data_IF_488561234900
#
_entry.id   IF_488561234900
#
_cell.length_a   1.000
_cell.length_b   1.000
_cell.length_c   1.000
_cell.angle_alpha   90.00
_cell.angle_beta   90.00
_cell.angle_gamma   90.00
#
_symmetry.space_group_name_H-M   'P 1'
#
loop_
_entity.id
_entity.type
_entity.pdbx_description
1 polymer ?
#
# COMPACT_ATOMS: atom_id res chain seq x y z
N UNK A 1 -11.97 6.35 -0.23
CA UNK A 1 -12.54 7.61 -0.59
C UNK A 1 -13.65 8.20 -1.41
N UNK A 2 -14.35 8.80 -1.67
CA UNK A 2 -15.13 8.91 -2.84
C UNK A 2 -14.55 9.52 -4.42
N UNK A 3 -13.36 10.46 -3.90
CA UNK A 3 -12.13 10.81 -5.24
C UNK A 3 -12.02 9.42 -6.12
N UNK A 4 -11.73 7.97 -5.46
CA UNK A 4 -11.42 7.11 -6.33
C UNK A 4 -12.23 6.78 -7.33
N UNK A 5 -13.64 6.95 -6.84
CA UNK A 5 -14.65 6.95 -7.82
C UNK A 5 -15.08 8.14 -8.78
N UNK A 6 -14.70 9.57 -8.39
CA UNK A 6 -14.73 10.63 -9.37
C UNK A 6 -13.21 10.29 -10.23
N UNK A 7 -12.16 9.72 -10.33
CA UNK A 7 -11.27 9.69 -11.03
C UNK A 7 -11.48 9.02 -12.11
N UNK A 8 -11.75 7.36 -11.73
CA UNK A 8 -12.52 6.32 -12.73
C UNK A 8 -13.68 7.17 -13.51
N UNK A 9 -14.15 7.95 -13.26
CA UNK A 9 -15.14 9.04 -14.11
C UNK A 9 -15.04 9.79 -14.85
N UNK A 10 -13.35 10.55 -14.67
CA UNK A 10 -12.97 11.84 -15.16
C UNK A 10 -13.62 12.96 -14.67
N UNK A 11 -14.34 12.98 -13.42
CA UNK A 11 -15.12 14.35 -12.93
C UNK A 11 -14.23 15.12 -11.58
N UNK A 12 -12.88 15.81 -12.72
CA UNK A 12 -11.85 17.25 -11.66
C UNK A 12 -12.39 17.79 -10.92
N UNK A 13 -13.73 18.02 -11.11
CA UNK A 13 -14.21 19.28 -9.87
C UNK A 13 -14.81 18.93 -9.05
N UNK A 14 -15.32 17.80 -9.01
CA UNK A 14 -15.74 16.35 -8.31
C UNK A 14 -14.20 15.82 -7.29
N UNK A 15 -13.54 15.11 -7.82
CA UNK A 15 -11.93 14.97 -7.20
C UNK A 15 -11.33 16.38 -6.19
N UNK A 16 -11.74 17.53 -6.99
CA UNK A 16 -11.11 18.34 -5.89
C UNK A 16 -11.47 18.30 -4.80
N UNK A 17 -13.16 18.72 -4.65
CA UNK A 17 -13.75 18.58 -4.17
C UNK A 17 -14.00 17.67 -2.56
N UNK A 18 -13.62 16.74 -3.26
CA UNK A 18 -13.63 15.09 -2.07
C UNK A 18 -11.87 15.58 -1.50
N UNK A 19 -10.82 16.08 -2.39
CA UNK A 19 -9.65 16.27 -1.48
C UNK A 19 -10.00 17.14 -0.55
N UNK A 20 -10.34 18.09 -1.32
CA UNK A 20 -10.93 19.64 -0.02
C UNK A 20 -11.60 19.20 1.30
N UNK A 21 -12.25 18.45 0.78
CA UNK A 21 -13.54 17.86 2.33
C UNK A 21 -12.45 17.26 3.11
N UNK A 22 -11.73 16.24 2.59
CA UNK A 22 -11.05 14.91 3.25
C UNK A 22 -9.25 16.04 3.84
N UNK A 23 -8.82 17.16 3.46
CA UNK A 23 -7.99 17.90 3.79
C UNK A 23 -8.20 18.88 4.97
N UNK A 24 -9.60 19.55 4.91
CA UNK A 24 -10.04 19.98 6.24
C UNK A 24 -10.09 19.10 6.85
N UNK A 25 -10.39 18.04 6.90
CA UNK A 25 -10.67 17.47 8.02
C UNK A 25 -9.62 16.39 8.90
N UNK A 26 -8.51 15.90 8.06
CA UNK A 26 -7.24 15.52 8.24
C UNK A 26 -6.13 15.37 7.00
N UNK A 27 -5.48 16.86 7.06
CA UNK A 27 -4.67 17.18 5.92
C UNK A 27 -3.17 16.39 6.34
N UNK A 28 -3.00 15.68 7.25
CA UNK A 28 -1.84 14.20 7.22
C UNK A 28 -2.81 12.82 7.06
N UNK A 29 -3.63 12.81 6.83
CA UNK A 29 -4.41 11.57 6.39
C UNK A 29 -3.82 10.99 5.48
N UNK A 30 -3.21 9.61 5.77
CA UNK A 30 -2.67 8.65 4.45
C UNK A 30 -3.18 8.38 3.27
N UNK A 31 -4.36 7.89 3.22
CA UNK A 31 -5.16 8.13 2.07
C UNK A 31 -5.70 9.42 1.48
N UNK A 32 -5.34 9.98 2.09
CA UNK A 32 -5.89 11.57 1.14
C UNK A 32 -4.45 12.39 0.35
N UNK A 33 -3.06 11.49 1.09
CA UNK A 33 -1.91 12.07 0.76
C UNK A 33 -1.58 11.34 -1.15
N UNK A 34 -2.02 9.79 -1.25
CA UNK A 34 -2.51 9.33 -2.12
C UNK A 34 -3.34 9.66 -3.43
N UNK A 35 -4.33 10.15 -3.02
CA UNK A 35 -5.41 11.09 -3.94
C UNK A 35 -4.65 11.82 -4.17
N UNK A 36 -4.25 12.76 -3.41
CA UNK A 36 -3.78 14.32 -3.57
C UNK A 36 -2.39 14.24 -4.88
N UNK A 37 -1.47 13.11 -4.78
CA UNK A 37 -0.64 12.86 -5.50
C UNK A 37 -1.13 12.42 -6.73
N UNK A 38 -2.03 11.37 -6.64
CA UNK A 38 -2.80 10.56 -7.76
C UNK A 38 -3.92 12.27 -8.83
N UNK A 39 -4.16 12.92 -8.11
CA UNK A 39 -4.39 13.91 -8.67
C UNK A 39 -3.58 14.83 -9.58
N UNK A 40 -2.61 15.18 -8.95
CA UNK A 40 -1.48 15.81 -8.91
C UNK A 40 -0.91 15.28 -11.10
N UNK A 41 -0.72 13.81 -10.76
CA UNK A 41 -0.40 13.38 -12.06
C UNK A 41 -1.40 13.44 -12.80
N UNK A 42 -2.83 13.44 -12.35
CA UNK A 42 -3.95 13.60 -13.53
C UNK A 42 -3.86 15.03 -14.16
N UNK A 43 -3.97 15.69 -13.71
CA UNK A 43 -4.09 17.12 -13.98
C UNK A 43 -2.77 17.20 -14.95
N UNK A 44 -1.41 16.85 -14.74
CA UNK A 44 -0.56 16.99 -15.39
C UNK A 44 -0.44 15.94 -16.56
N UNK A 45 -1.23 15.05 -16.67
CA UNK A 45 -1.41 14.47 -18.21
C UNK A 45 -2.55 14.99 -18.97
N UNK A 46 -3.18 15.67 -18.48
CA UNK A 46 -4.52 16.29 -19.15
C UNK A 46 -4.50 17.91 -18.66
N UNK A 47 -3.71 18.54 -18.81
CA UNK A 47 -3.86 19.77 -18.66
C UNK A 47 -5.46 20.48 -18.77
N UNK A 48 -5.71 21.34 -18.06
CA UNK A 48 -7.02 21.98 -17.79
C UNK A 48 -7.10 23.24 -17.76
N UNK A 49 -7.81 23.70 -19.42
CA UNK A 49 -8.24 25.11 -20.09
C UNK A 49 -9.64 25.47 -19.06
N UNK A 50 -9.56 26.92 -19.60
CA UNK A 50 -10.55 27.81 -18.98
C UNK A 50 -11.06 28.20 -17.78
N UNK A 51 -11.86 28.06 -17.44
CA UNK A 51 -12.37 28.48 -15.83
C UNK A 51 -12.39 27.27 -14.81
N UNK A 52 -11.94 26.26 -15.61
CA UNK A 52 -12.13 24.83 -14.62
C UNK A 52 -10.59 24.66 -14.27
N UNK A 53 -9.62 25.27 -15.35
CA UNK A 53 -7.90 25.08 -14.81
C UNK A 53 -7.68 26.23 -13.58
N UNK A 54 -8.41 27.70 -13.88
CA UNK A 54 -8.08 28.57 -13.34
C UNK A 54 -8.48 27.91 -11.54
N UNK A 55 -9.41 27.46 -11.80
CA UNK A 55 -10.31 27.15 -10.12
C UNK A 55 -9.52 26.10 -9.47
N UNK A 56 -8.97 25.20 -10.52
CA UNK A 56 -8.55 23.87 -9.99
C UNK A 56 -6.84 24.80 -9.42
N UNK A 57 -6.65 25.30 -10.33
CA UNK A 57 -4.68 25.87 -9.97
C UNK A 57 -5.35 26.79 -8.40
N UNK A 58 -5.98 27.64 -8.76
CA UNK A 58 -6.06 29.14 -7.48
C UNK A 58 -6.54 27.59 -5.97
N UNK A 59 -7.20 26.63 -6.17
CA UNK A 59 -7.34 25.62 -5.00
C UNK A 59 -6.79 24.78 -4.46
N UNK A 60 -5.40 24.30 -5.49
CA UNK A 60 -4.75 23.29 -5.24
C UNK A 60 -3.55 24.19 -4.40
N UNK A 61 -3.12 25.25 -4.68
CA UNK A 61 -2.17 26.72 -4.26
C UNK A 61 -2.19 26.21 -2.62
N UNK A 62 -3.69 25.93 -2.02
CA UNK A 62 -4.01 26.20 -0.59
C UNK A 62 -3.77 24.86 -0.24
N UNK A 63 -3.37 23.56 -0.35
CA UNK A 63 -3.69 22.28 -0.04
C UNK A 63 -2.15 22.02 -0.25
N UNK A 64 -1.37 22.03 -1.49
CA UNK A 64 0.07 21.49 -1.82
C UNK A 64 0.62 22.65 -2.52
N UNK A 65 1.78 23.77 -2.23
CA UNK A 65 2.52 24.58 -2.49
C UNK A 65 2.89 24.14 -4.16
N UNK A 66 3.69 25.45 -4.38
CA UNK A 66 4.34 24.77 -5.83
C UNK A 66 5.24 23.62 -6.32
N UNK A 67 5.34 22.75 -5.14
CA UNK A 67 6.00 21.34 -4.59
C UNK A 67 5.70 20.34 -6.16
N UNK A 68 6.59 19.53 -6.49
CA UNK A 68 6.28 18.70 -7.40
C UNK A 68 6.08 17.42 -6.89
N UNK A 69 5.05 16.31 -7.47
CA UNK A 69 4.36 15.27 -6.84
C UNK A 69 5.89 14.53 -6.21
N UNK A 70 6.59 14.03 -6.82
CA UNK A 70 8.16 13.36 -6.24
C UNK A 70 8.70 14.30 -4.91
N UNK A 71 8.91 15.77 -4.97
CA UNK A 71 9.37 16.53 -4.14
C UNK A 71 7.81 16.37 -2.61
N UNK A 72 6.53 16.24 -2.47
CA UNK A 72 5.75 16.23 -1.83
C UNK A 72 5.38 14.71 -1.02
N UNK A 73 5.83 13.70 -1.69
CA UNK A 73 5.89 12.28 -1.70
C UNK A 73 7.75 11.98 -0.58
N UNK A 74 8.57 12.77 -1.24
CA UNK A 74 9.49 13.26 -0.02
C UNK A 74 9.25 13.60 1.07
N UNK A 75 9.03 14.71 1.02
CA UNK A 75 8.32 15.49 2.72
C UNK A 75 7.80 14.49 3.14
N UNK A 76 6.11 14.06 2.60
CA UNK A 76 5.52 13.17 3.14
C UNK A 76 6.03 12.21 4.10
N UNK A 77 6.87 11.18 3.20
CA UNK A 77 7.91 10.47 3.93
C UNK A 77 8.75 10.61 4.94
N UNK A 78 9.27 11.33 5.07
CA UNK A 78 10.30 12.25 6.07
C UNK A 78 9.71 12.86 7.30
N UNK A 79 8.11 13.11 7.06
CA UNK A 79 7.38 13.44 8.26
C UNK A 79 6.81 12.21 8.82
N UNK A 80 6.76 11.84 8.23
CA UNK A 80 5.59 10.21 8.79
C UNK A 80 6.69 8.94 8.92
N UNK A 81 7.82 9.24 8.63
CA UNK A 81 9.05 8.01 8.89
C UNK A 81 8.52 6.97 10.26
N UNK A 82 7.49 7.07 11.06
CA UNK A 82 7.21 6.24 12.25
C UNK A 82 6.45 5.92 12.07
N UNK A 83 4.94 5.48 11.22
CA UNK A 83 3.66 5.36 11.34
C UNK A 83 3.67 4.33 9.74
N UNK A 84 3.58 3.52 10.13
CA UNK A 84 3.15 2.34 9.20
C UNK A 84 2.12 2.21 8.10
N UNK A 85 0.60 2.80 8.11
CA UNK A 85 0.22 3.35 7.43
C UNK A 85 0.41 4.58 6.60
N UNK A 86 1.59 5.64 7.04
CA UNK A 86 1.82 6.89 6.34
C UNK A 86 3.16 6.25 5.41
N UNK A 87 3.80 5.19 5.68
CA UNK A 87 4.93 4.69 5.50
C UNK A 87 4.21 3.44 4.09
N UNK A 88 3.07 3.02 4.15
CA UNK A 88 2.32 2.75 3.43
C UNK A 88 2.00 3.17 1.85
N UNK A 89 1.42 4.10 1.99
CA UNK A 89 0.85 5.21 1.20
C UNK A 89 1.84 6.03 0.38
N UNK A 90 2.19 6.36 1.28
CA UNK A 90 4.09 6.96 0.34
C UNK A 90 5.08 6.34 -0.42
N UNK A 91 5.19 5.00 0.13
CA UNK A 91 6.20 3.91 -0.81
C UNK A 91 5.02 3.31 -1.99
N UNK A 92 3.87 3.06 -1.45
CA UNK A 92 2.91 3.16 -2.91
C UNK A 92 3.26 4.12 -3.89
N UNK A 93 3.37 5.28 -3.09
CA UNK A 93 3.46 6.52 -4.33
C UNK A 93 4.27 6.70 -4.91
N UNK A 94 5.63 6.43 -4.23
CA UNK A 94 7.29 6.27 -4.68
C UNK A 94 7.15 5.48 -5.65
N UNK A 95 6.71 3.94 -5.54
CA UNK A 95 6.84 3.20 -7.02
C UNK A 95 6.15 3.36 -8.03
N UNK A 96 4.59 4.34 -8.03
CA UNK A 96 4.02 4.80 -9.08
C UNK A 96 4.55 6.15 -9.70
N UNK A 97 5.50 6.63 -8.69
CA UNK A 97 6.36 7.72 -9.04
C UNK A 97 7.54 7.63 -10.09
N UNK A 98 8.14 6.29 -9.86
CA UNK A 98 9.53 5.97 -10.19
C UNK A 98 9.13 4.22 -9.80
N UNK A 99 8.83 3.72 -11.01
CA UNK A 99 8.75 2.33 -10.99
C UNK A 99 10.20 1.30 -10.99
N UNK A 100 11.54 2.63 -10.65
CA UNK A 100 12.47 1.51 -10.77
C UNK A 100 13.15 1.90 -8.50
N UNK A 101 12.28 2.09 -8.35
CA UNK A 101 12.66 2.19 -6.69
C UNK A 101 11.69 1.66 -5.68
N UNK A 102 11.54 0.32 -6.57
CA UNK A 102 10.80 -0.96 -6.37
C UNK A 102 11.13 -1.14 -4.58
N UNK A 103 12.36 -1.55 -5.34
CA UNK A 103 13.19 -2.20 -3.72
C UNK A 103 13.17 -1.48 -2.73
N UNK A 104 13.49 -0.10 -2.78
CA UNK A 104 13.24 0.73 -1.78
C UNK A 104 11.42 1.31 -1.21
N UNK A 105 10.87 1.01 -2.24
CA UNK A 105 9.33 0.94 -1.46
C UNK A 105 9.23 -0.37 -0.64
N UNK A 106 9.19 -1.43 -1.20
CA UNK A 106 9.15 -2.37 -0.32
C UNK A 106 9.84 -2.21 1.03
N UNK A 107 11.03 -1.98 1.18
CA UNK A 107 11.99 -2.18 2.34
C UNK A 107 11.18 -1.13 3.67
N UNK A 108 10.44 0.01 3.06
CA UNK A 108 9.97 1.06 3.81
C UNK A 108 8.44 0.30 4.33
N UNK A 109 7.66 -0.75 4.07
CA UNK A 109 6.40 -1.33 4.04
C UNK A 109 6.92 -3.02 4.79
N UNK A 110 7.75 -3.44 4.66
CA UNK A 110 8.32 -4.42 5.56
C UNK A 110 9.02 -4.64 6.68
N UNK A 111 9.71 -3.41 6.75
CA UNK A 111 10.57 -3.41 7.94
C UNK A 111 9.32 -2.54 9.00
N UNK A 112 8.68 -3.49 9.30
CA UNK A 112 7.64 -3.04 10.93
C UNK A 112 8.08 -3.31 12.02
N UNK A 113 9.45 -3.45 12.47
CA UNK A 113 10.30 -2.91 13.88
C UNK A 113 9.92 -1.64 14.13
N UNK A 114 9.40 -1.40 15.33
CA UNK A 114 9.49 -0.26 16.07
C UNK A 114 8.45 0.47 15.00
N UNK A 115 7.77 0.28 14.81
CA UNK A 115 6.39 1.07 13.73
C UNK A 115 5.95 1.50 14.91
N UNK A 116 5.11 3.09 14.63
CA UNK A 116 3.82 2.86 15.32
C UNK A 116 2.60 2.25 13.96
N UNK A 117 1.45 2.41 15.06
CA UNK A 117 0.59 1.05 14.18
C UNK A 117 0.59 -0.33 13.53
N UNK A 118 1.54 -0.77 14.00
CA UNK A 118 1.50 -2.14 13.84
C UNK A 118 1.12 -2.66 13.94
N UNK A 119 -0.49 -3.00 13.54
CA UNK A 119 -1.59 -3.65 14.10
C UNK A 119 -2.14 -4.69 13.45
N UNK A 120 -2.81 -5.23 13.70
CA UNK A 120 -3.22 -6.73 12.54
C UNK A 120 -3.66 -6.10 11.20
N UNK A 121 -4.77 -5.14 11.50
CA UNK A 121 -5.52 -3.99 10.19
C UNK A 121 -4.65 -3.96 9.25
N UNK A 122 -3.98 -3.14 10.26
CA UNK A 122 -2.84 -2.48 8.83
C UNK A 122 -1.80 -3.20 8.21
N UNK A 123 -1.09 -4.23 9.09
CA UNK A 123 -0.49 -5.25 8.66
C UNK A 123 -1.03 -6.04 7.42
N UNK A 124 -2.86 -6.25 7.56
CA UNK A 124 -3.19 -6.69 6.57
C UNK A 124 -3.04 -6.38 5.51
N UNK A 125 -3.65 -4.77 5.74
CA UNK A 125 -3.44 -4.04 4.30
C UNK A 125 -2.06 -3.83 3.56
N UNK A 126 -0.97 -3.56 3.96
CA UNK A 126 0.02 -3.99 3.62
C UNK A 126 0.16 -5.05 2.45
N UNK A 127 -0.07 -6.61 3.53
CA UNK A 127 -0.43 -7.35 2.74
C UNK A 127 -1.13 -7.79 1.37
N UNK A 128 -2.26 -6.95 1.28
CA UNK A 128 -2.87 -6.96 0.34
C UNK A 128 -2.57 -5.41 -0.88
N UNK A 129 -1.51 -5.20 -0.08
CA UNK A 129 -1.10 -4.13 -0.86
C UNK A 129 0.29 -4.61 -2.16
N UNK A 130 0.86 -5.60 -1.11
CA UNK A 130 1.73 -6.44 -1.95
C UNK A 130 0.92 -6.83 -2.95
N UNK A 131 0.11 -8.29 -2.61
CA UNK A 131 -1.07 -8.92 -3.58
C UNK A 131 -1.04 -8.70 -4.68
N UNK A 132 -1.60 -7.47 -4.22
CA UNK A 132 -2.53 -6.36 -5.75
C UNK A 132 -1.51 -5.86 -6.46
N UNK A 133 -0.38 -6.00 -6.52
CA UNK A 133 0.42 -5.36 -7.39
C UNK A 133 0.67 -4.11 -7.50
N UNK A 134 0.53 -3.34 -6.26
CA UNK A 134 0.40 -2.13 -5.75
C UNK A 134 2.21 -1.50 -6.15
N UNK A 135 3.24 -2.54 -5.80
CA UNK A 135 4.23 -2.49 -5.49
C UNK A 135 4.86 -3.51 -6.96
N UNK A 136 4.32 -3.77 -8.04
CA UNK A 136 4.93 -4.75 -9.01
C UNK A 136 5.12 -6.13 -8.18
N UNK A 137 5.96 -7.06 -9.50
CA UNK A 137 5.73 -8.46 -9.13
C UNK A 137 7.20 -8.71 -7.57
N UNK A 138 6.51 -9.36 -6.21
CA UNK A 138 7.39 -9.42 -5.37
C UNK A 138 6.92 -10.47 -4.42
N UNK A 139 6.80 -11.52 -5.47
CA UNK A 139 6.61 -12.94 -4.46
C UNK A 139 7.43 -13.45 -3.00
N UNK A 140 8.89 -13.14 -3.37
CA UNK A 140 9.33 -13.59 -2.13
C UNK A 140 9.26 -12.37 -0.99
N UNK A 141 9.11 -11.11 -1.14
CA UNK A 141 8.65 -10.69 0.08
C UNK A 141 7.82 -10.57 0.32
N UNK A 142 6.44 -10.75 -0.53
CA UNK A 142 5.03 -11.17 0.48
C UNK A 142 5.27 -12.44 1.16
N UNK A 143 6.10 -13.66 0.91
CA UNK A 143 6.87 -14.75 1.90
C UNK A 143 7.49 -14.02 3.23
N UNK A 144 8.11 -13.31 2.78
CA UNK A 144 8.78 -12.80 4.05
C UNK A 144 8.47 -11.76 4.96
N UNK A 145 7.20 -11.18 4.11
CA UNK A 145 6.60 -10.48 4.89
C UNK A 145 5.63 -11.16 5.92
N UNK A 146 5.09 -12.24 4.82
CA UNK A 146 3.99 -12.94 6.07
C UNK A 146 4.25 -13.86 7.03
N UNK A 147 5.78 -14.34 7.14
CA UNK A 147 7.02 -14.68 7.64
C UNK A 147 7.23 -13.77 9.15
N UNK A 148 7.49 -12.26 8.77
CA UNK A 148 7.77 -11.90 9.99
C UNK A 148 6.42 -11.29 10.57
N UNK A 149 5.19 -11.13 9.34
CA UNK A 149 4.03 -11.28 10.69
C UNK A 149 3.27 -12.26 11.36
N UNK A 150 3.58 -13.16 11.51
CA UNK A 150 3.60 -14.32 11.84
C UNK A 150 3.74 -14.06 13.26
N UNK A 151 5.01 -13.94 13.36
CA UNK A 151 5.66 -13.53 15.11
C UNK A 151 5.11 -12.16 15.61
N UNK A 152 4.58 -11.20 15.12
CA UNK A 152 3.59 -10.38 15.66
C UNK A 152 2.05 -10.62 16.01
N UNK A 153 1.86 -11.25 15.11
CA UNK A 153 0.40 -12.35 14.82
C UNK A 153 -0.01 -13.49 14.62
N UNK A 154 0.60 -14.72 15.90
CA UNK A 154 1.18 -15.93 15.57
C UNK A 154 -0.52 -16.71 15.37
N UNK A 155 -1.70 -15.79 15.60
CA UNK A 155 -3.51 -16.40 15.27
C UNK A 155 -4.14 -15.85 14.10
N UNK A 156 -3.22 -15.22 13.73
CA UNK A 156 -4.02 -14.32 12.36
C UNK A 156 -3.81 -15.71 11.11
N UNK A 157 -5.29 -16.01 10.59
CA UNK A 157 -4.87 -16.88 9.66
C UNK A 157 -4.62 -16.21 7.75
N UNK A 158 -4.40 -14.67 8.04
CA UNK A 158 -3.91 -13.91 6.49
C UNK A 158 -2.58 -14.20 7.04
N UNK A 159 -1.72 -14.45 7.94
CA UNK A 159 -0.14 -14.40 8.09
C UNK A 159 0.35 -16.55 8.30
N UNK A 160 -0.48 -16.75 8.24
CA UNK A 160 0.04 -18.63 8.10
C UNK A 160 1.15 -19.07 7.07
N UNK A 161 1.88 -19.26 7.53
CA UNK A 161 3.27 -20.00 6.59
C UNK A 161 2.14 -21.06 6.07
N UNK A 162 2.02 -21.32 4.68
CA UNK A 162 1.63 -22.37 3.78
C UNK A 162 2.37 -23.85 4.29
N UNK A 163 1.28 -24.71 5.45
CA UNK A 163 1.59 -25.58 5.38
C UNK A 163 2.33 -26.74 4.76
N UNK A 164 3.82 -26.43 4.93
CA UNK A 164 4.48 -27.33 4.06
C UNK A 164 4.03 -28.91 4.12
N UNK A 165 3.21 -29.70 3.05
CA UNK A 165 2.84 -31.07 3.02
C UNK A 165 3.83 -31.56 3.58
N UNK A 166 4.05 -31.97 4.41
CA UNK A 166 4.87 -32.95 5.18
C UNK A 166 4.36 -34.68 4.40
N UNK A 167 4.56 -34.92 3.14
CA UNK A 167 3.98 -36.10 2.97
C UNK A 167 4.83 -37.52 3.65
N UNK A 168 4.00 -37.45 4.73
CA UNK A 168 4.01 -38.98 5.54
C UNK A 168 4.21 -39.96 4.81
N UNK A 169 5.01 -40.79 4.24
CA UNK A 169 5.41 -41.64 3.72
C UNK A 169 4.93 -42.68 4.89
N UNK A 170 3.56 -43.37 4.66
CA UNK A 170 3.75 -44.56 5.83
C UNK A 170 4.13 -45.73 4.96
N UNK A 171 5.69 -46.14 5.86
CA UNK A 171 5.65 -46.85 5.45
C UNK A 171 5.05 -48.44 6.28
N UNK A 172 4.21 -49.15 5.75
CA UNK A 172 3.41 -50.52 5.71
C UNK A 172 3.96 -51.26 5.66
N UNK A 173 4.64 -51.64 6.71
CA UNK A 173 4.85 -52.85 7.74
C UNK A 173 3.88 -54.13 7.73
N UNK A 174 3.91 -55.34 6.59
CA UNK A 174 3.35 -56.44 6.07
C UNK A 174 3.84 -57.45 7.27
N UNK A 175 3.61 -57.75 8.28
CA UNK A 175 3.49 -58.90 8.85
C UNK A 175 2.70 -60.20 8.66
N UNK A 176 3.17 -61.05 7.25
CA UNK A 176 2.39 -62.24 7.20
C UNK A 176 3.14 -63.33 8.16
N UNK A 177 2.03 -63.83 9.36
CA UNK A 177 2.03 -64.48 10.15
C UNK A 177 1.30 -66.10 9.28
N UNK A 178 2.22 -66.86 8.88
CA UNK A 178 1.95 -68.10 7.96
C UNK A 178 1.85 -69.09 9.23
N UNK A 179 0.74 -69.75 10.04
CA UNK A 179 0.73 -70.46 11.00
C UNK A 179 0.68 -71.96 10.09
N UNK A 180 1.38 -72.88 10.52
CA UNK A 180 1.06 -74.33 9.91
C UNK A 180 -0.04 -74.39 9.88
N UNK A 181 -0.12 -75.71 8.92
CA UNK A 181 -0.90 -76.62 8.94
C UNK A 181 -0.60 -77.75 7.54
#
# INVERSE_FOLDING_TARGET
MAFEIYIRKGRTLLMLRSIKRAHGLNPNNPDLHTCLVRFMLYINRSPLEGPVGEVVKRQTTGIYSTSTATQLNAEFLKKNRNSLPHLLQGAKILYVLDPSAQTKALSLVTNIDDLEGVTLQNCTKVLESLRNGDFGHCDSTIADYMTKCHKYFPYATAFRPSETKVTVTIKHQEKENSIKN
#
